data_IF_802323459442
#
_entry.id   IF_802323459442
#
_cell.length_a   1.000
_cell.length_b   1.000
_cell.length_c   1.000
_cell.angle_alpha   90.00
_cell.angle_beta   90.00
_cell.angle_gamma   90.00
#
_symmetry.space_group_name_H-M   'P 1'
#
loop_
_entity.id
_entity.type
_entity.pdbx_description
1 polymer ?
#
# COMPACT_ATOMS: atom_id res chain seq x y z
N UNK A 1 31.55 33.74 -9.15
CA UNK A 1 30.44 33.74 -7.65
C UNK A 1 29.25 33.77 -8.84
N UNK A 2 28.47 32.63 -8.93
CA UNK A 2 26.94 32.67 -9.78
C UNK A 2 25.95 33.07 -8.63
N UNK A 3 25.18 34.50 -8.72
CA UNK A 3 24.21 34.85 -7.82
C UNK A 3 22.71 33.79 -8.57
N UNK A 4 22.62 32.98 -7.53
CA UNK A 4 21.14 32.41 -7.25
C UNK A 4 19.91 33.43 -7.50
N UNK A 5 19.78 33.51 -8.81
CA UNK A 5 18.54 33.95 -9.24
C UNK A 5 17.19 33.34 -8.66
N UNK A 6 16.24 33.73 -7.22
CA UNK A 6 15.27 33.25 -6.61
C UNK A 6 14.15 33.67 -7.70
N UNK A 7 13.53 32.33 -8.29
CA UNK A 7 12.69 32.39 -8.87
C UNK A 7 11.47 33.11 -9.05
N UNK A 8 10.47 33.99 -9.57
CA UNK A 8 9.31 34.46 -8.83
C UNK A 8 8.18 33.61 -8.98
N UNK A 9 7.70 33.47 -7.97
CA UNK A 9 6.66 32.27 -7.76
C UNK A 9 5.63 32.61 -9.03
N UNK A 10 5.20 33.51 -9.76
CA UNK A 10 4.84 33.51 -11.34
C UNK A 10 5.26 32.54 -12.41
N UNK A 11 6.33 32.78 -12.20
CA UNK A 11 7.39 31.81 -12.98
C UNK A 11 7.52 30.50 -12.94
N UNK A 12 6.95 30.04 -11.77
CA UNK A 12 6.33 28.77 -11.33
C UNK A 12 5.25 27.61 -12.34
N UNK A 13 3.80 29.67 -11.93
CA UNK A 13 2.95 28.95 -12.24
C UNK A 13 2.44 28.61 -14.06
N UNK A 14 3.57 29.56 -14.40
CA UNK A 14 3.58 29.72 -16.17
C UNK A 14 4.61 29.44 -16.68
N UNK A 15 5.49 29.00 -15.77
CA UNK A 15 6.86 28.77 -17.13
C UNK A 15 6.69 27.45 -18.10
N UNK A 16 7.33 27.61 -19.17
CA UNK A 16 6.62 26.55 -20.36
C UNK A 16 7.98 25.84 -19.75
N UNK A 17 8.67 25.71 -18.97
CA UNK A 17 9.76 25.26 -19.06
C UNK A 17 9.66 23.55 -18.01
N UNK A 18 10.13 22.75 -18.81
CA UNK A 18 9.80 20.98 -17.98
C UNK A 18 10.44 20.80 -16.55
N UNK A 19 9.53 21.05 -15.20
CA UNK A 19 10.17 20.87 -14.00
C UNK A 19 11.73 20.17 -14.09
N UNK A 20 12.14 20.24 -13.17
CA UNK A 20 13.77 19.65 -12.90
C UNK A 20 13.59 17.92 -12.67
N UNK A 21 13.95 17.53 -13.99
CA UNK A 21 14.05 15.73 -13.33
C UNK A 21 13.45 15.03 -12.31
N UNK A 22 14.04 15.28 -11.06
CA UNK A 22 14.46 14.86 -9.41
C UNK A 22 12.99 15.62 -9.36
N UNK A 23 12.27 16.61 -9.53
CA UNK A 23 10.86 16.77 -9.08
C UNK A 23 9.99 15.88 -9.43
N UNK A 24 10.07 15.86 -11.21
CA UNK A 24 9.33 14.72 -11.72
C UNK A 24 8.94 13.05 -11.12
N UNK A 25 10.78 13.02 -11.20
CA UNK A 25 10.22 11.92 -10.16
C UNK A 25 9.80 11.79 -8.81
N UNK A 26 9.72 12.79 -8.03
CA UNK A 26 9.12 12.96 -6.58
C UNK A 26 7.40 12.73 -6.85
N UNK A 27 7.41 13.74 -7.76
CA UNK A 27 5.52 14.07 -8.32
C UNK A 27 5.19 12.75 -8.71
N UNK A 28 5.81 11.63 -9.14
CA UNK A 28 5.31 10.11 -10.05
C UNK A 28 5.45 9.48 -8.40
N UNK A 29 6.45 9.51 -7.52
CA UNK A 29 6.54 8.76 -6.48
C UNK A 29 5.40 9.53 -5.21
N UNK A 30 4.67 10.31 -5.62
CA UNK A 30 3.68 11.02 -4.82
C UNK A 30 2.51 10.33 -5.19
N UNK A 31 2.63 10.28 -6.86
CA UNK A 31 1.27 9.41 -7.26
C UNK A 31 1.05 8.53 -7.29
N UNK A 32 2.23 8.07 -6.97
CA UNK A 32 2.32 6.10 -6.62
C UNK A 32 1.63 5.57 -5.22
N UNK A 33 2.25 6.23 -4.50
CA UNK A 33 2.35 6.37 -2.74
C UNK A 33 0.72 6.61 -2.86
N UNK A 34 -0.18 7.25 -3.47
CA UNK A 34 -1.21 7.81 -3.02
C UNK A 34 -2.25 6.88 -3.65
N UNK A 35 -2.03 6.39 -4.75
CA UNK A 35 -2.31 4.93 -5.43
C UNK A 35 -2.63 4.41 -4.49
N UNK A 36 -1.27 3.69 -3.95
CA UNK A 36 -1.21 2.62 -2.97
C UNK A 36 -2.14 2.85 -1.77
N UNK A 37 -2.10 3.95 -1.16
CA UNK A 37 -3.11 4.42 0.10
C UNK A 37 -4.42 4.30 -0.53
N UNK A 38 -4.98 4.67 -1.68
CA UNK A 38 -6.11 4.42 -2.05
C UNK A 38 -6.49 2.85 -1.92
N UNK A 39 -5.88 2.28 -2.65
CA UNK A 39 -5.95 0.39 -2.38
C UNK A 39 -5.88 0.09 -0.95
N UNK A 40 -4.97 0.90 -0.34
CA UNK A 40 -4.69 0.32 1.15
C UNK A 40 -6.57 0.54 2.07
N UNK A 41 -7.13 1.70 1.42
CA UNK A 41 -7.71 1.89 2.33
C UNK A 41 -9.36 1.42 1.41
N UNK A 42 -9.03 0.65 0.26
CA UNK A 42 -10.11 -0.46 -0.48
C UNK A 42 -9.98 -1.43 0.65
N UNK A 43 -8.99 -1.81 1.11
CA UNK A 43 -9.20 -3.22 1.86
C UNK A 43 -9.79 -3.20 2.98
N UNK A 44 -9.77 -2.06 3.51
CA UNK A 44 -10.40 -1.61 5.19
C UNK A 44 -11.40 -2.17 5.48
N UNK A 45 -12.61 -2.41 4.72
CA UNK A 45 -14.06 -3.01 4.32
C UNK A 45 -14.14 -4.16 4.44
N UNK A 46 -12.82 -4.84 3.09
CA UNK A 46 -13.38 -6.58 2.92
C UNK A 46 -12.90 -7.49 4.31
N UNK A 47 -14.02 -7.28 5.33
CA UNK A 47 -14.18 -8.13 6.35
C UNK A 47 -14.48 -9.79 5.80
N UNK A 48 -13.68 -10.47 6.12
CA UNK A 48 -13.54 -11.64 6.02
C UNK A 48 -14.63 -12.59 7.02
N UNK A 49 -15.31 -13.66 7.44
CA UNK A 49 -15.20 -14.36 5.78
C UNK A 49 -16.30 -14.74 4.79
N UNK A 50 -17.23 -13.71 5.45
CA UNK A 50 -18.56 -13.69 4.36
C UNK A 50 -18.46 -12.42 3.42
N UNK A 51 -17.80 -11.28 3.44
CA UNK A 51 -17.55 -10.02 2.82
C UNK A 51 -18.85 -9.75 2.70
N UNK A 52 -19.70 -9.73 3.88
CA UNK A 52 -20.83 -9.06 3.91
C UNK A 52 -22.42 -9.87 3.22
N UNK A 53 -22.12 -11.21 2.85
CA UNK A 53 -23.19 -11.60 1.62
C UNK A 53 -24.29 -12.15 2.97
N UNK A 54 -23.96 -12.55 4.86
CA UNK A 54 -25.04 -12.68 5.19
C UNK A 54 -25.91 -11.22 5.49
N UNK A 55 -25.07 -10.34 5.59
CA UNK A 55 -25.35 -8.55 5.88
C UNK A 55 -26.20 -8.16 4.67
N UNK A 56 -26.15 -8.89 3.47
CA UNK A 56 -26.52 -8.01 2.43
C UNK A 56 -25.58 -6.59 1.91
N UNK A 57 -24.32 -6.30 2.48
CA UNK A 57 -23.41 -5.58 2.78
C UNK A 57 -21.99 -5.86 2.47
N UNK A 58 -21.34 -5.01 2.39
CA UNK A 58 -19.72 -4.66 2.13
C UNK A 58 -19.54 -5.00 0.65
N UNK A 59 -18.52 -5.74 0.31
CA UNK A 59 -18.65 -6.42 -0.71
C UNK A 59 -19.71 -7.02 -1.79
N UNK A 60 -20.30 -7.44 -0.88
CA UNK A 60 -21.50 -8.38 -1.48
C UNK A 60 -22.55 -7.32 -1.74
N UNK A 61 -22.70 -6.35 -1.34
CA UNK A 61 -23.84 -5.09 -2.22
C UNK A 61 -23.25 -4.57 -3.46
N UNK A 62 -21.63 -4.35 -3.68
CA UNK A 62 -21.27 -3.66 -4.37
C UNK A 62 -20.84 -4.56 -5.21
N UNK A 63 -21.13 -5.96 -5.09
CA UNK A 63 -21.06 -6.85 -6.46
C UNK A 63 -22.41 -6.91 -6.89
N UNK A 64 -22.93 -7.13 -5.88
CA UNK A 64 -24.75 -7.01 -6.47
C UNK A 64 -25.05 -5.76 -7.69
N UNK A 65 -24.43 -4.75 -7.17
CA UNK A 65 -24.93 -3.31 -7.73
C UNK A 65 -25.01 -3.69 -9.00
N UNK A 66 -23.60 -4.64 -9.90
CA UNK A 66 -22.99 -5.11 -10.84
C UNK A 66 -24.51 -5.62 -12.33
N UNK A 67 -25.31 -6.05 -11.46
CA UNK A 67 -26.68 -6.92 -11.51
C UNK A 67 -28.14 -5.91 -12.09
N UNK A 68 -28.22 -4.80 -10.52
CA UNK A 68 -29.32 -4.10 -10.24
C UNK A 68 -29.35 -2.89 -11.52
N UNK A 69 -28.23 -2.58 -11.88
CA UNK A 69 -27.40 -1.43 -12.45
C UNK A 69 -26.69 -1.68 -13.26
N UNK A 70 -27.30 -2.85 -14.12
CA UNK A 70 -25.99 -3.44 -15.24
C UNK A 70 -25.34 -1.85 -16.52
N UNK A 71 -24.15 -1.96 -16.42
CA UNK A 71 -23.69 -1.08 -17.21
C UNK A 71 -23.59 -1.66 -18.07
N UNK A 72 -23.33 -2.91 -18.56
CA UNK A 72 -22.73 -4.00 -19.87
C UNK A 72 -23.08 -5.26 -19.38
N UNK A 73 -24.54 -5.88 -20.06
CA UNK A 73 -24.95 -7.12 -19.94
C UNK A 73 -24.24 -8.38 -20.01
N UNK A 74 -22.85 -8.41 -20.50
CA UNK A 74 -21.99 -9.61 -20.41
C UNK A 74 -21.39 -9.56 -18.79
N UNK A 75 -20.76 -8.34 -18.72
CA UNK A 75 -20.32 -7.89 -17.63
C UNK A 75 -21.38 -8.91 -16.40
N UNK A 76 -22.37 -8.53 -16.49
CA UNK A 76 -23.27 -8.51 -15.07
C UNK A 76 -23.86 -10.03 -15.39
N UNK A 77 -23.81 -10.61 -16.55
CA UNK A 77 -23.98 -12.10 -16.51
C UNK A 77 -22.88 -12.80 -15.99
N UNK A 78 -21.78 -12.34 -16.13
CA UNK A 78 -19.87 -13.24 -15.48
C UNK A 78 -20.88 -12.93 -14.39
N UNK A 79 -20.77 -11.91 -13.45
CA UNK A 79 -21.01 -11.48 -12.26
C UNK A 79 -22.20 -12.29 -11.57
N UNK A 80 -23.24 -12.45 -12.71
CA UNK A 80 -24.32 -12.99 -11.68
C UNK A 80 -24.30 -15.10 -11.74
N UNK A 81 -23.72 -15.10 -13.15
CA UNK A 81 -22.99 -16.41 -12.88
C UNK A 81 -21.53 -17.49 -12.81
N UNK A 82 -20.71 -16.50 -12.82
CA UNK A 82 -20.04 -17.01 -12.54
C UNK A 82 -18.92 -16.28 -11.09
N UNK A 83 -19.51 -15.29 -10.35
CA UNK A 83 -19.18 -15.09 -9.37
C UNK A 83 -20.16 -14.84 -8.27
N UNK A 84 -21.07 -14.65 -8.25
CA UNK A 84 -21.88 -14.84 -7.11
C UNK A 84 -22.06 -15.83 -6.52
N UNK A 85 -22.02 -17.14 -7.29
CA UNK A 85 -22.30 -18.94 -6.84
C UNK A 85 -21.01 -18.87 -5.92
N UNK A 86 -19.94 -18.29 -6.22
CA UNK A 86 -18.80 -18.39 -5.75
C UNK A 86 -18.02 -17.62 -4.64
N UNK A 87 -19.04 -16.39 -4.73
CA UNK A 87 -18.61 -15.44 -3.94
C UNK A 87 -17.42 -14.87 -2.74
N UNK A 88 -17.24 -16.15 -1.69
CA UNK A 88 -16.45 -16.05 -1.03
C UNK A 88 -14.93 -16.30 -1.28
N UNK A 89 -14.64 -17.59 -2.54
CA UNK A 89 -13.41 -17.11 -2.81
C UNK A 89 -13.52 -16.14 -3.59
N UNK A 90 -14.25 -15.26 -4.34
CA UNK A 90 -14.01 -14.29 -5.32
C UNK A 90 -13.91 -12.86 -4.09
N UNK A 91 -14.67 -13.20 -3.07
CA UNK A 91 -13.95 -12.24 -2.06
C UNK A 91 -12.60 -12.32 -1.30
N UNK A 92 -11.97 -13.47 -0.75
CA UNK A 92 -10.96 -13.30 -0.73
C UNK A 92 -9.63 -13.55 -2.12
N UNK A 93 -10.44 -13.42 -3.39
CA UNK A 93 -9.32 -13.28 -3.85
C UNK A 93 -9.10 -11.86 -4.59
N UNK A 94 -10.24 -10.83 -4.27
CA UNK A 94 -10.29 -9.08 -4.31
C UNK A 94 -9.53 -8.67 -2.99
N UNK A 95 -9.67 -9.67 -1.65
CA UNK A 95 -8.76 -8.71 -0.81
C UNK A 95 -7.43 -9.26 -0.99
N UNK A 96 -7.02 -10.14 -1.42
CA UNK A 96 -5.61 -10.94 -1.53
C UNK A 96 -4.74 -9.97 -2.79
N UNK A 97 -5.70 -9.43 -4.00
CA UNK A 97 -5.60 -8.73 -5.18
C UNK A 97 -4.78 -6.67 -5.03
N UNK A 98 -6.81 -6.71 -4.02
CA UNK A 98 -6.31 -5.47 -3.25
C UNK A 98 -5.05 -5.16 -2.21
N UNK A 99 -4.70 -5.89 -1.48
CA UNK A 99 -3.92 -5.93 -0.73
C UNK A 99 -2.38 -6.28 -1.26
N UNK A 100 -2.48 -6.76 -2.64
CA UNK A 100 -0.92 -6.84 -2.94
C UNK A 100 -0.69 -5.43 -3.65
N UNK A 101 -1.76 -5.29 -4.66
CA UNK A 101 -1.93 -3.78 -4.91
C UNK A 101 -1.08 -2.63 -4.41
N UNK A 102 -1.49 -2.65 -2.74
CA UNK A 102 -1.30 -1.69 -2.19
C UNK A 102 -0.19 -2.17 -1.71
N UNK A 103 0.63 -3.02 -1.40
CA UNK A 103 2.05 -3.28 -1.07
C UNK A 103 2.97 -3.06 -2.25
N UNK A 104 2.36 -3.64 -3.68
CA UNK A 104 3.04 -3.03 -4.85
C UNK A 104 3.56 -1.81 -5.03
N UNK A 105 2.90 -1.21 -5.05
CA UNK A 105 2.84 0.27 -5.18
C UNK A 105 3.42 1.37 -3.83
N UNK A 106 3.09 0.99 -2.42
CA UNK A 106 3.46 1.52 -1.75
C UNK A 106 5.53 1.04 -1.91
N UNK A 107 6.13 0.47 -1.34
CA UNK A 107 7.08 -0.25 -1.62
C UNK A 107 7.70 0.29 -3.15
N UNK A 108 7.17 0.39 -4.08
CA UNK A 108 7.69 0.51 -5.80
C UNK A 108 8.52 -0.39 -5.96
N UNK A 109 7.60 -1.74 -5.88
CA UNK A 109 7.98 -3.21 -6.12
C UNK A 109 7.15 -3.39 -7.55
N UNK A 110 7.39 -3.77 -8.78
CA UNK A 110 6.85 -4.38 -9.70
C UNK A 110 5.84 -3.56 -10.16
N UNK A 111 5.81 -2.14 -10.42
CA UNK A 111 4.74 -1.49 -10.45
C UNK A 111 3.85 -1.04 -11.49
N UNK A 112 4.83 -1.47 -12.61
CA UNK A 112 4.12 -1.59 -14.29
C UNK A 112 2.95 -2.99 -13.90
N UNK A 113 3.20 -3.77 -12.98
CA UNK A 113 2.45 -4.71 -12.66
C UNK A 113 1.57 -4.43 -12.14
N UNK A 114 1.38 -4.11 -10.71
CA UNK A 114 0.17 -3.45 -9.84
C UNK A 114 -0.57 -2.74 -10.66
N UNK A 115 0.33 -1.60 -11.83
CA UNK A 115 -0.58 -0.87 -12.74
C UNK A 115 -1.78 -1.26 -13.70
N UNK A 116 -1.02 -2.86 -14.25
CA UNK A 116 -1.90 -3.28 -14.93
C UNK A 116 -2.96 -4.25 -13.94
N UNK A 117 -3.01 -4.53 -13.02
CA UNK A 117 -3.83 -4.96 -11.87
C UNK A 117 -5.25 -4.27 -12.09
N UNK A 118 -4.20 -3.07 -11.42
CA UNK A 118 -4.91 -1.83 -10.60
C UNK A 118 -6.20 -1.63 -11.93
N UNK A 119 -5.60 -1.50 -13.25
CA UNK A 119 -6.58 -1.11 -14.34
C UNK A 119 -7.39 -2.35 -14.25
N UNK A 120 -7.26 -3.71 -14.38
CA UNK A 120 -8.57 -4.35 -14.38
C UNK A 120 -9.36 -4.40 -13.15
N UNK A 121 -8.93 -4.20 -11.87
CA UNK A 121 -9.46 -4.03 -10.60
C UNK A 121 -10.40 -2.49 -11.11
N UNK A 122 -9.68 -1.05 -11.10
CA UNK A 122 -10.63 -0.57 -11.41
C UNK A 122 -11.61 -0.12 -12.50
N UNK A 123 -11.61 -1.46 -13.57
CA UNK A 123 -12.45 -1.52 -14.76
C UNK A 123 -13.39 -2.22 -13.97
N UNK A 124 -13.53 -3.32 -13.40
CA UNK A 124 -14.36 -4.15 -12.62
C UNK A 124 -15.40 -3.09 -11.76
N UNK A 125 -14.60 -2.78 -11.16
CA UNK A 125 -15.29 -1.88 -9.92
C UNK A 125 -16.57 -0.92 -10.53
N UNK A 126 -15.20 -0.20 -11.57
CA UNK A 126 -16.74 0.80 -12.50
C UNK A 126 -17.59 0.48 -12.96
N UNK A 127 -17.45 -0.82 -13.94
CA UNK A 127 -18.61 -1.50 -14.36
C UNK A 127 -19.59 -2.13 -12.94
N UNK A 128 -18.91 -2.58 -11.91
CA UNK A 128 -20.25 -3.09 -11.18
C UNK A 128 -21.01 -1.45 -10.65
N UNK A 129 -20.59 -0.25 -10.60
CA UNK A 129 -21.40 0.51 -10.14
C UNK A 129 -21.76 2.05 -10.48
N UNK A 130 -21.00 2.12 -12.09
CA UNK A 130 -21.12 3.48 -12.70
C UNK A 130 -22.75 3.55 -12.91
N UNK A 131 -23.60 3.08 -13.07
CA UNK A 131 -24.65 3.05 -12.68
C UNK A 131 -25.72 2.90 -11.84
N UNK A 132 -25.01 2.77 -10.75
CA UNK A 132 -25.82 2.74 -9.42
C UNK A 132 -25.98 3.99 -9.21
N UNK A 133 -27.13 4.46 -8.31
CA UNK A 133 -27.61 5.60 -7.60
C UNK A 133 -26.71 6.02 -6.69
N UNK A 134 -26.67 7.22 -6.55
CA UNK A 134 -25.60 7.83 -5.30
C UNK A 134 -24.08 7.39 -5.94
N UNK A 135 -23.29 7.17 -6.57
CA UNK A 135 -22.44 6.62 -6.68
C UNK A 135 -21.71 7.14 -8.55
N UNK A 136 -20.61 7.82 -8.15
CA UNK A 136 -19.90 8.97 -9.02
C UNK A 136 -18.71 7.88 -10.11
N UNK A 137 -19.62 7.82 -10.97
CA UNK A 137 -18.58 7.05 -12.01
C UNK A 137 -17.19 7.24 -12.55
N UNK A 138 -17.18 8.94 -12.69
CA UNK A 138 -15.13 9.71 -12.69
C UNK A 138 -14.39 9.26 -11.55
N UNK A 139 -14.72 9.22 -10.60
CA UNK A 139 -14.02 8.61 -9.57
C UNK A 139 -13.22 7.01 -9.71
N UNK A 140 -14.04 6.33 -10.56
CA UNK A 140 -13.12 5.01 -11.05
C UNK A 140 -12.94 5.16 -12.39
N UNK A 141 -13.03 6.46 -13.28
CA UNK A 141 -12.14 6.93 -14.32
C UNK A 141 -10.99 7.70 -14.11
N UNK A 142 -10.33 8.27 -13.46
CA UNK A 142 -9.34 8.44 -12.45
C UNK A 142 -8.82 7.84 -11.85
N UNK A 143 -8.97 6.95 -11.36
CA UNK A 143 -8.88 5.46 -10.68
C UNK A 143 -8.01 4.86 -11.76
N UNK A 144 -8.47 4.87 -12.93
CA UNK A 144 -8.28 4.33 -13.91
C UNK A 144 -6.91 4.54 -14.75
N UNK A 145 -7.03 6.06 -14.88
CA UNK A 145 -6.22 7.26 -15.08
C UNK A 145 -4.89 7.17 -14.64
N UNK A 146 -4.62 7.02 -13.38
CA UNK A 146 -3.63 6.89 -12.22
C UNK A 146 -2.85 5.85 -12.69
N UNK A 147 -3.59 4.54 -12.91
CA UNK A 147 -2.40 3.57 -13.04
C UNK A 147 -1.99 3.38 -14.20
N UNK A 148 -2.81 3.91 -15.71
CA UNK A 148 -2.23 4.62 -16.92
C UNK A 148 -0.72 5.39 -16.68
N UNK A 149 -1.25 6.25 -15.97
CA UNK A 149 0.34 7.32 -15.68
C UNK A 149 1.38 6.53 -15.02
N UNK A 150 1.12 5.42 -14.03
CA UNK A 150 2.18 4.54 -13.69
C UNK A 150 2.68 3.35 -14.06
N UNK A 151 1.83 2.90 -15.19
CA UNK A 151 2.48 2.11 -16.08
C UNK A 151 3.21 2.22 -17.29
N UNK A 152 3.28 3.73 -17.83
CA UNK A 152 3.56 4.58 -18.71
C UNK A 152 4.79 5.37 -18.57
N UNK A 153 4.51 5.82 -17.33
CA UNK A 153 5.61 6.66 -16.60
C UNK A 153 6.84 6.73 -15.91
N UNK A 154 8.26 6.69 -15.75
CA UNK A 154 9.17 6.10 -14.88
C UNK A 154 8.87 6.14 -13.48
N UNK A 155 7.59 6.11 -12.45
CA UNK A 155 7.40 5.91 -11.15
C UNK A 155 8.47 5.23 -10.50
N UNK A 156 8.87 4.41 -10.73
CA UNK A 156 9.88 3.44 -10.20
C UNK A 156 11.27 4.24 -9.95
N UNK A 157 11.63 5.19 -10.67
CA UNK A 157 13.03 5.33 -10.48
C UNK A 157 13.50 6.01 -8.97
N UNK A 158 12.59 6.38 -8.17
CA UNK A 158 12.90 6.98 -7.35
C UNK A 158 12.02 6.65 -5.82
N UNK A 159 12.83 6.60 -4.51
CA UNK A 159 12.07 5.92 -3.80
C UNK A 159 11.16 4.10 -3.68
N UNK A 160 11.54 3.14 -4.56
CA UNK A 160 11.01 2.54 -4.68
C UNK A 160 12.40 1.00 -4.41
N UNK A 161 11.94 -0.01 -4.71
CA UNK A 161 12.42 -1.65 -4.62
C UNK A 161 13.04 -1.37 -6.26
N UNK A 162 12.21 -1.54 -7.01
CA UNK A 162 12.79 -1.45 -8.03
C UNK A 162 13.90 -0.83 -8.83
N UNK A 163 13.97 0.66 -8.17
CA UNK A 163 15.11 1.50 -8.56
C UNK A 163 16.15 0.82 -7.93
N UNK A 164 15.97 0.26 -6.54
CA UNK A 164 17.40 -0.77 -5.90
C UNK A 164 17.89 -1.76 -6.95
N UNK A 165 16.99 -2.47 -7.36
CA UNK A 165 16.92 -3.87 -8.45
C UNK A 165 17.63 -3.22 -9.57
N UNK A 166 17.27 -2.62 -10.18
CA UNK A 166 17.91 -1.81 -11.46
C UNK A 166 19.11 -0.75 -11.38
N UNK A 167 19.80 -0.70 -10.77
CA UNK A 167 20.77 -0.21 -9.97
C UNK A 167 22.19 -1.03 -10.65
N UNK A 168 22.75 0.21 -11.55
CA UNK A 168 23.88 -0.67 -12.40
C UNK A 168 25.34 -0.71 -11.81
N UNK A 169 25.35 0.16 -10.78
CA UNK A 169 26.44 0.14 -9.56
C UNK A 169 26.35 -0.40 -8.35
N UNK A 170 27.05 -1.45 -7.39
CA UNK A 170 27.00 -2.10 -6.62
C UNK A 170 27.38 -0.27 -5.35
N UNK A 171 27.39 0.21 -5.25
CA UNK A 171 27.81 2.02 -4.73
C UNK A 171 26.64 2.67 -4.71
N UNK A 172 25.42 2.49 -5.78
CA UNK A 172 24.36 3.26 -5.96
C UNK A 172 23.15 2.40 -5.48
N UNK A 173 23.47 1.15 -5.82
CA UNK A 173 22.54 -0.23 -5.20
C UNK A 173 22.45 0.33 -3.30
N UNK A 174 23.80 0.24 -2.97
CA UNK A 174 23.76 0.09 -1.73
C UNK A 174 23.16 1.49 -0.87
N UNK A 175 23.35 2.51 -1.67
CA UNK A 175 22.92 4.00 -1.36
C UNK A 175 21.65 4.40 -1.11
N UNK A 176 20.69 3.95 -2.90
CA UNK A 176 19.52 3.66 -3.37
C UNK A 176 18.74 2.22 -1.70
N UNK A 177 19.43 1.53 -1.20
CA UNK A 177 18.93 0.59 -0.04
C UNK A 177 19.01 1.12 0.99
N UNK A 178 19.51 2.19 1.57
CA UNK A 178 19.73 2.68 2.57
C UNK A 178 18.84 3.59 2.80
N UNK A 179 18.85 4.76 1.92
CA UNK A 179 17.66 5.24 1.94
C UNK A 179 16.16 4.81 1.74
N UNK A 180 16.41 4.63 0.76
CA UNK A 180 14.54 3.25 1.03
C UNK A 180 14.17 3.07 2.12
N UNK A 181 15.19 2.28 3.03
CA UNK A 181 15.12 1.39 4.10
C UNK A 181 14.67 2.08 5.30
N UNK A 182 15.76 3.18 5.22
CA UNK A 182 15.83 4.21 6.27
C UNK A 182 14.68 4.91 6.27
N UNK A 183 13.88 5.32 5.49
CA UNK A 183 12.78 6.32 4.81
C UNK A 183 12.08 5.45 4.99
N UNK A 184 11.63 4.00 4.82
CA UNK A 184 10.57 2.96 5.45
C UNK A 184 10.87 3.02 6.77
N UNK A 185 11.88 2.86 8.00
CA UNK A 185 11.99 2.92 9.12
C UNK A 185 11.44 4.12 9.88
N UNK A 186 11.62 5.31 9.29
CA UNK A 186 11.05 6.40 9.67
C UNK A 186 9.75 6.40 9.72
N UNK A 187 9.19 6.16 8.51
CA UNK A 187 7.45 6.45 8.34
C UNK A 187 6.89 5.12 9.23
N UNK A 188 7.54 4.04 9.31
CA UNK A 188 7.12 2.70 10.86
C UNK A 188 6.96 3.28 11.80
N UNK A 189 8.28 4.08 12.19
CA UNK A 189 8.75 5.19 13.52
C UNK A 189 7.22 5.73 13.77
N UNK A 190 7.22 6.29 12.96
CA UNK A 190 6.21 8.25 12.64
C UNK A 190 4.74 6.68 13.07
N UNK A 191 4.20 5.89 12.54
CA UNK A 191 2.93 5.27 12.83
C UNK A 191 2.89 4.80 14.05
N UNK A 192 3.87 3.91 14.49
CA UNK A 192 4.13 3.29 15.70
C UNK A 192 4.07 4.32 17.25
N UNK A 193 4.54 5.17 16.88
CA UNK A 193 4.18 6.33 17.62
C UNK A 193 3.09 7.05 17.66
N UNK A 194 2.50 7.47 16.98
CA UNK A 194 1.41 7.64 16.71
C UNK A 194 -0.19 6.79 17.50
N UNK A 195 0.53 5.28 17.04
CA UNK A 195 -0.43 3.97 17.45
C UNK A 195 -0.08 4.35 19.18
N UNK A 196 1.32 4.50 19.54
CA UNK A 196 1.24 4.32 20.66
C UNK A 196 0.41 5.21 21.74
N UNK A 197 0.77 6.60 21.11
CA UNK A 197 0.03 8.12 21.71
C UNK A 197 -1.18 7.82 21.89
N UNK A 198 -2.20 7.08 20.81
CA UNK A 198 -3.52 7.10 20.45
C UNK A 198 -3.76 5.57 21.57
N UNK A 199 -3.24 5.01 21.63
CA UNK A 199 -3.32 3.29 22.41
C UNK A 199 -3.05 3.96 24.06
N UNK A 200 -2.38 4.77 24.44
CA UNK A 200 -2.03 5.05 25.45
C UNK A 200 -3.09 5.86 26.62
N UNK A 201 -4.15 6.43 26.27
CA UNK A 201 -5.43 6.59 26.40
C UNK A 201 -6.94 5.73 26.59
N UNK A 202 -6.77 4.23 26.07
CA UNK A 202 -7.85 4.05 25.54
C UNK A 202 -7.47 2.16 25.83
N UNK A 203 -8.21 2.16 27.03
CA UNK A 203 -8.62 0.26 27.26
C UNK A 203 -9.71 -0.03 26.40
N UNK A 204 -9.53 0.09 24.76
CA UNK A 204 -10.55 0.18 24.18
C UNK A 204 -10.24 -1.55 23.53
N UNK A 205 -10.82 -2.53 23.26
CA UNK A 205 -11.05 -3.36 22.30
C UNK A 205 -10.32 -2.85 21.11
N UNK A 206 -9.31 -4.00 20.38
CA UNK A 206 -8.94 -3.02 18.96
C UNK A 206 -10.01 -3.88 18.42
N UNK A 207 -11.37 -3.30 18.17
CA UNK A 207 -12.28 -3.89 17.40
C UNK A 207 -12.04 -3.25 15.97
N UNK A 208 -12.30 -5.16 14.87
CA UNK A 208 -12.33 -4.88 13.87
C UNK A 208 -12.96 -4.32 13.00
N UNK A 209 -13.64 -2.98 12.91
CA UNK A 209 -14.50 -2.65 12.11
C UNK A 209 -14.09 -0.64 11.72
N UNK A 210 -14.86 -0.82 10.61
CA UNK A 210 -14.70 0.18 9.73
C UNK A 210 -15.23 1.71 10.39
N UNK A 211 -14.41 2.18 10.17
CA UNK A 211 -15.05 3.83 10.69
C UNK A 211 -14.72 4.79 9.40
N UNK A 212 -15.78 5.74 9.28
CA UNK A 212 -16.33 6.65 8.29
C UNK A 212 -15.03 7.47 7.50
N UNK A 213 -13.94 7.93 8.19
CA UNK A 213 -13.39 8.98 7.65
C UNK A 213 -11.54 9.53 8.08
N UNK A 214 -11.20 7.89 8.63
CA UNK A 214 -9.43 8.33 8.87
C UNK A 214 -8.62 7.42 7.76
N UNK A 215 -7.83 8.71 7.42
CA UNK A 215 -6.50 7.92 7.00
C UNK A 215 -6.04 7.20 7.82
N UNK A 216 -6.54 6.57 8.19
CA UNK A 216 -5.46 4.97 8.80
C UNK A 216 -4.62 4.24 8.41
N UNK A 217 -3.39 4.31 8.56
CA UNK A 217 -2.45 3.21 8.83
C UNK A 217 -2.93 2.06 9.22
N UNK A 218 -3.38 1.72 9.79
CA UNK A 218 -3.82 0.29 10.81
C UNK A 218 -4.73 0.97 12.17
N UNK A 219 -5.09 -0.07 12.64
CA UNK A 219 -5.68 0.09 14.03
C UNK A 219 -4.61 -0.93 15.16
N UNK A 220 -3.68 -0.58 15.83
CA UNK A 220 -2.88 -1.18 16.85
C UNK A 220 -2.96 -1.52 18.01
N UNK A 221 -3.14 -2.53 18.75
CA UNK A 221 -3.08 -2.85 20.23
C UNK A 221 -1.22 -2.18 20.51
N UNK A 222 -1.08 -2.22 22.22
CA UNK A 222 -0.44 -2.02 22.44
C UNK A 222 1.17 -2.95 21.98
N UNK A 223 0.86 -4.15 21.68
CA UNK A 223 1.77 -4.98 21.07
C UNK A 223 2.10 -5.08 19.97
N UNK A 224 0.99 -4.65 19.05
CA UNK A 224 1.19 -4.24 18.22
C UNK A 224 2.32 -2.84 17.60
N UNK A 225 1.74 -1.88 18.17
CA UNK A 225 2.47 -0.47 18.00
C UNK A 225 4.16 -0.40 18.90
N UNK A 226 4.43 -1.30 20.04
CA UNK A 226 6.09 -1.83 20.04
C UNK A 226 6.46 -2.15 19.33
N UNK A 227 5.95 -3.26 18.03
CA UNK A 227 6.25 -3.96 17.58
C UNK A 227 6.71 -3.53 16.32
N UNK A 228 5.72 -2.72 15.97
CA UNK A 228 6.32 -1.63 14.45
C UNK A 228 7.44 -0.53 14.87
N UNK A 229 7.52 -0.03 16.14
CA UNK A 229 8.42 0.66 16.55
C UNK A 229 9.45 -0.06 16.71
N UNK A 230 9.76 -1.39 17.55
CA UNK A 230 10.97 -2.02 17.14
C UNK A 230 11.34 -2.64 15.70
N UNK A 231 10.44 -3.17 14.86
CA UNK A 231 10.95 -2.96 13.59
C UNK A 231 11.24 -1.76 12.65
N UNK A 232 10.96 -0.42 13.17
CA UNK A 232 11.15 0.51 12.50
C UNK A 232 13.15 0.88 12.95
N UNK A 233 12.57 0.79 14.15
CA UNK A 233 14.48 1.17 14.88
C UNK A 233 15.29 0.38 14.34
N UNK A 234 15.14 -1.48 13.73
CA UNK A 234 16.13 -1.84 13.55
C UNK A 234 16.17 -1.98 12.06
N UNK A 235 14.98 -1.32 11.08
CA UNK A 235 15.34 -0.80 9.69
C UNK A 235 16.57 0.44 10.25
N UNK A 236 16.02 1.41 10.34
CA UNK A 236 17.03 2.35 10.67
C UNK A 236 18.51 2.01 10.88
N UNK A 237 18.70 1.13 11.90
CA UNK A 237 19.68 0.64 12.17
C UNK A 237 20.68 -0.07 11.28
N UNK A 238 20.22 -0.47 10.52
CA UNK A 238 20.28 -1.84 9.61
C UNK A 238 20.64 -0.96 8.32
N UNK A 239 19.98 0.28 7.58
CA UNK A 239 20.16 1.35 6.95
C UNK A 239 21.74 2.21 7.11
N UNK A 240 21.96 2.52 8.39
CA UNK A 240 22.85 3.36 8.84
C UNK A 240 23.95 2.16 9.03
N UNK A 241 24.08 0.94 9.37
CA UNK A 241 25.18 0.45 9.50
C UNK A 241 25.42 -0.87 8.91
N UNK A 242 24.37 -0.98 8.11
CA UNK A 242 25.07 -1.87 6.73
C UNK A 242 24.61 -3.30 7.25
N UNK A 243 23.79 -3.69 8.15
CA UNK A 243 23.38 -4.92 8.65
C UNK A 243 22.70 -5.80 7.99
N UNK A 244 23.25 -6.37 7.31
CA UNK A 244 22.12 -7.91 5.98
C UNK A 244 21.11 -8.22 7.47
N UNK A 245 21.81 -8.85 8.57
CA UNK A 245 21.25 -10.15 9.15
C UNK A 245 19.90 -9.32 9.69
N UNK A 246 19.86 -7.59 9.81
CA UNK A 246 19.38 -7.20 10.45
C UNK A 246 17.84 -7.00 9.73
N UNK A 247 18.48 -6.83 8.40
CA UNK A 247 17.19 -6.65 7.58
C UNK A 247 16.84 -7.61 7.08
N UNK A 248 17.02 -9.10 7.11
CA UNK A 248 16.70 -10.01 6.90
C UNK A 248 15.66 -10.57 8.45
N UNK A 249 15.70 -10.39 9.55
CA UNK A 249 15.30 -10.33 10.78
C UNK A 249 13.99 -9.76 10.90
N UNK A 250 13.99 -8.51 10.18
CA UNK A 250 13.42 -7.81 10.16
C UNK A 250 12.11 -8.31 8.97
N UNK A 251 12.74 -8.85 8.26
CA UNK A 251 11.56 -9.17 6.74
C UNK A 251 10.97 -10.39 7.33
N UNK A 252 11.81 -11.49 8.18
CA UNK A 252 11.42 -12.59 8.57
C UNK A 252 10.30 -12.25 9.93
N UNK A 253 10.37 -10.90 10.86
CA UNK A 253 9.28 -10.50 12.22
C UNK A 253 8.52 -9.97 11.28
N UNK A 254 8.22 -9.19 10.51
CA UNK A 254 7.15 -8.31 9.79
C UNK A 254 6.29 -9.41 9.27
N UNK A 255 6.72 -10.39 8.38
CA UNK A 255 6.22 -11.50 7.66
C UNK A 255 5.06 -12.36 8.73
N UNK A 256 5.94 -12.20 10.00
CA UNK A 256 5.25 -13.36 10.85
C UNK A 256 4.11 -12.30 11.72
N UNK A 257 4.28 -11.28 11.75
CA UNK A 257 2.87 -9.78 12.29
C UNK A 257 2.16 -9.90 11.43
N UNK A 258 2.04 -9.96 10.03
CA UNK A 258 1.29 -10.06 8.83
C UNK A 258 0.98 -11.26 9.04
N UNK A 259 0.87 -12.23 8.90
CA UNK A 259 0.67 -13.67 8.95
C UNK A 259 -0.29 -13.86 10.38
N UNK A 260 0.10 -13.99 11.70
CA UNK A 260 -0.45 -13.80 12.94
C UNK A 260 -1.91 -12.63 12.34
N UNK A 261 -1.48 -11.36 11.84
CA UNK A 261 -2.85 -10.83 11.97
C UNK A 261 -4.27 -11.50 11.22
N UNK A 262 -3.57 -12.09 9.86
CA UNK A 262 -4.84 -12.92 8.85
C UNK A 262 -4.84 -13.80 9.78
N UNK A 263 -4.31 -14.79 10.66
CA UNK A 263 -4.26 -16.05 11.31
C UNK A 263 -5.61 -15.84 12.49
N UNK A 264 -5.72 -14.47 12.81
CA UNK A 264 -6.49 -13.84 14.25
C UNK A 264 -7.85 -13.37 13.64
N UNK A 265 -8.07 -12.97 12.61
CA UNK A 265 -9.14 -12.78 11.77
C UNK A 265 -10.38 -13.47 12.28
N UNK A 266 -11.60 -12.66 12.52
CA UNK A 266 -12.89 -13.46 13.51
C UNK A 266 -12.91 -13.92 14.53
N UNK A 267 -11.16 -13.87 15.36
CA UNK A 267 -11.71 -14.27 16.86
C UNK A 267 -11.65 -13.99 17.86
N UNK A 268 -12.56 -13.71 19.21
CA UNK A 268 -12.59 -12.46 20.01
C UNK A 268 -11.54 -12.02 20.78
N UNK A 269 -10.20 -13.01 20.75
CA UNK A 269 -8.99 -12.86 21.96
C UNK A 269 -7.68 -12.48 20.39
N UNK A 270 -7.29 -11.51 20.58
CA UNK A 270 -6.08 -11.44 19.59
C UNK A 270 -5.10 -10.82 19.97
N UNK A 271 -4.01 -11.70 19.89
CA UNK A 271 -2.85 -11.30 20.80
C UNK A 271 -1.89 -10.09 19.95
N UNK A 272 -1.60 -10.15 18.94
CA UNK A 272 -1.44 -9.45 18.18
C UNK A 272 -2.41 -8.40 17.54
N UNK A 273 -2.84 -7.18 17.88
CA UNK A 273 -3.63 -6.27 17.42
C UNK A 273 -3.35 -5.84 16.04
N UNK A 274 -4.50 -6.01 15.31
CA UNK A 274 -4.47 -5.30 13.74
C UNK A 274 -5.50 -5.33 12.37
N UNK A 275 -5.22 -4.72 12.13
CA UNK A 275 -6.42 -4.73 10.84
C UNK A 275 -5.78 -5.19 9.44
N UNK A 276 -6.48 -5.71 8.34
CA UNK A 276 -5.88 -6.15 7.07
C UNK A 276 -5.08 -4.42 7.01
N UNK A 277 -5.26 -3.74 7.02
CA UNK A 277 -4.40 -2.16 6.41
C UNK A 277 -2.84 -2.55 7.56
N UNK A 278 -2.83 -3.15 8.65
CA UNK A 278 -1.99 -3.51 9.28
C UNK A 278 -1.17 -4.31 8.91
N UNK A 279 -1.88 -5.53 8.68
CA UNK A 279 -0.94 -6.40 7.92
C UNK A 279 -0.20 -5.93 6.87
N UNK A 280 -0.85 -5.36 5.67
CA UNK A 280 -0.35 -4.86 4.50
C UNK A 280 0.98 -3.48 4.89
N UNK A 281 0.77 -3.09 5.95
CA UNK A 281 2.04 -2.44 6.34
C UNK A 281 2.84 -3.16 7.08
N UNK A 282 2.70 -4.04 7.40
CA UNK A 282 4.04 -5.45 8.11
C UNK A 282 4.50 -6.29 6.69
N UNK A 283 3.95 -6.43 5.59
CA UNK A 283 4.16 -6.85 4.36
C UNK A 283 5.25 -5.57 3.56
N UNK A 284 4.77 -4.59 3.48
CA UNK A 284 5.50 -3.17 3.06
C UNK A 284 7.21 -3.42 3.46
N UNK A 285 6.74 -3.69 5.31
CA UNK A 285 8.24 -3.47 5.80
C UNK A 285 9.27 -4.93 5.29
N UNK A 286 8.39 -6.28 5.37
CA UNK A 286 9.04 -7.09 5.05
C UNK A 286 9.45 -7.10 3.64
N UNK A 287 8.67 -6.74 2.70
CA UNK A 287 9.19 -6.50 1.31
C UNK A 287 10.62 -5.69 1.50
N UNK A 288 10.23 -4.35 1.77
CA UNK A 288 11.30 -3.81 1.27
C UNK A 288 12.63 -3.81 2.21
N UNK A 289 12.27 -4.54 3.48
CA UNK A 289 13.63 -5.02 4.16
C UNK A 289 14.57 -6.44 3.61
N UNK A 290 13.64 -6.96 2.81
CA UNK A 290 14.32 -8.15 2.12
C UNK A 290 14.92 -7.78 0.83
N UNK A 291 14.08 -6.82 -0.03
CA UNK A 291 15.02 -6.12 -1.18
C UNK A 291 16.46 -5.46 -1.03
N UNK A 292 16.25 -5.06 0.21
CA UNK A 292 17.18 -3.67 0.72
C UNK A 292 18.65 -4.66 1.46
N UNK A 293 18.17 -5.55 1.90
CA UNK A 293 18.80 -6.42 2.54
C UNK A 293 19.68 -7.21 1.63
N UNK A 294 19.77 -7.57 0.54
CA UNK A 294 20.22 -8.11 -0.86
C UNK A 294 21.83 -7.25 -1.11
N UNK A 295 21.28 -5.65 -0.89
CA UNK A 295 22.24 -4.82 -1.36
C UNK A 295 23.03 -3.58 -0.06
N UNK A 296 22.49 -4.01 0.99
CA UNK A 296 23.21 -2.99 2.12
C UNK A 296 24.63 -3.91 2.47
N UNK A 297 24.98 -4.37 1.97
CA UNK A 297 26.19 -5.08 3.15
C UNK A 297 27.49 -4.24 3.08
N UNK A 298 28.24 -4.05 3.97
CA UNK A 298 29.86 -4.15 3.18
C UNK A 298 30.42 -5.17 2.87
N UNK A 299 31.78 -4.77 2.07
CA UNK A 299 32.67 -5.80 1.40
C UNK A 299 33.71 -5.65 2.59
N UNK A 300 34.08 -6.41 3.04
CA UNK A 300 35.09 -6.47 4.12
C UNK A 300 36.31 -6.35 3.01
N UNK A 301 36.91 -5.45 3.55
CA UNK A 301 38.24 -5.18 2.33
C UNK A 301 38.10 -4.03 1.01
N UNK A 302 37.75 -2.93 1.35
CA UNK A 302 38.00 -1.64 0.43
C UNK A 302 38.42 -0.54 1.65
#
# INVERSE_FOLDING_TARGET
>A
MTTARVRRGTDLLFSPAAPPETGGLIALTGLRLLAGLIWLYNVVWKVPPDFGERSQGGLYHFTHLAIEHPVFKPFSWVIEHAVLPYFTAFGWGVLFAESALAVLLLTGTAVRLAALIGIVQATAIGLSVAESPGEWPWAYAMLLGIHVVLLLAPSTRYAAVDAVRAATTPAAARSMAGRLLGGWGAVLGLIGLVAVLRGAGAGRPAYVGIRPLEFSLGEYNLRGAVLLIAIALAMLAAAKFGWRAVAFVVAAAAVAAAASIYLQVGRTGVWLGGTNTTAAVFVCAAVVSLATGLRIGRVEGA
#
